data_IF_073128369363
#
_entry.id   IF_073128369363
#
_cell.length_a   1.000
_cell.length_b   1.000
_cell.length_c   1.000
_cell.angle_alpha   90.00
_cell.angle_beta   90.00
_cell.angle_gamma   90.00
#
_symmetry.space_group_name_H-M   'P 1'
#
loop_
_entity.id
_entity.type
_entity.pdbx_description
1 polymer ?
#
# COMPACT_ATOMS: atom_id res chain seq x y z
N UNK A 1 -11.74 -11.44 -8.50
CA UNK A 1 -10.42 -10.89 -8.72
C UNK A 1 -10.63 -9.75 -8.04
N UNK A 2 -9.95 -9.43 -6.73
CA UNK A 2 -9.67 -7.44 -6.79
C UNK A 2 -8.50 -7.11 -7.15
N UNK A 3 -8.33 -5.80 -7.23
CA UNK A 3 -7.46 -5.11 -7.70
C UNK A 3 -6.81 -4.53 -6.01
N UNK A 4 -5.89 -4.86 -5.74
CA UNK A 4 -5.36 -3.81 -4.62
C UNK A 4 -3.65 -2.79 -5.05
N UNK A 5 -4.03 -1.73 -4.40
CA UNK A 5 -2.66 -0.68 -4.85
C UNK A 5 -1.80 -1.13 -3.68
N UNK A 6 -0.95 -0.48 -3.57
CA UNK A 6 0.21 -1.02 -2.88
C UNK A 6 1.50 0.73 -3.07
N UNK A 7 2.14 0.98 -1.69
CA UNK A 7 2.53 1.98 -2.37
C UNK A 7 4.03 1.49 -2.15
N UNK A 8 5.41 1.74 -2.90
CA UNK A 8 6.49 1.33 -2.72
C UNK A 8 7.34 2.36 -3.41
N UNK A 9 8.66 2.07 -3.29
CA UNK A 9 9.44 3.16 -3.76
C UNK A 9 10.14 2.97 -4.88
N UNK A 10 10.87 3.17 -6.15
CA UNK A 10 11.38 2.53 -7.15
C UNK A 10 12.76 1.50 -7.05
N UNK A 11 13.50 2.22 -5.83
CA UNK A 11 14.83 1.31 -5.23
C UNK A 11 14.62 0.18 -4.48
N UNK A 12 13.30 0.07 -3.57
CA UNK A 12 13.15 -1.54 -3.28
C UNK A 12 12.84 -2.38 -3.92
N UNK A 13 13.42 -3.73 -3.59
CA UNK A 13 14.23 -4.90 -4.64
C UNK A 13 12.56 -5.70 -4.16
N UNK A 14 12.42 -5.38 -3.13
CA UNK A 14 11.23 -6.32 -2.67
C UNK A 14 9.66 -6.02 -2.88
N UNK A 15 8.51 -7.16 -2.60
CA UNK A 15 7.30 -6.83 -3.11
C UNK A 15 6.76 -6.21 -1.78
N UNK A 16 5.53 -5.16 -2.00
CA UNK A 16 5.15 -4.79 -0.66
C UNK A 16 3.92 -5.88 -0.49
N UNK A 17 3.12 -6.64 -1.13
CA UNK A 17 2.10 -7.67 -1.07
C UNK A 17 3.22 -9.07 -0.60
N UNK A 18 4.06 -9.77 -1.50
CA UNK A 18 4.55 -10.90 -1.60
C UNK A 18 6.19 -10.91 -0.36
N UNK A 19 6.49 -9.81 0.31
CA UNK A 19 7.52 -9.92 1.03
C UNK A 19 7.53 -8.86 1.70
N UNK A 20 6.70 -8.98 2.64
CA UNK A 20 6.36 -7.45 3.39
C UNK A 20 7.50 -7.12 4.20
N UNK A 21 7.88 -8.16 4.90
CA UNK A 21 9.20 -8.07 6.07
C UNK A 21 10.34 -7.30 5.46
N UNK A 22 10.64 -7.92 4.39
CA UNK A 22 11.72 -7.27 3.59
C UNK A 22 11.46 -6.62 3.06
N UNK A 23 10.68 -5.78 2.81
CA UNK A 23 10.05 -4.83 2.15
C UNK A 23 9.80 -3.68 3.14
N UNK A 24 9.56 -3.70 4.29
CA UNK A 24 9.19 -2.96 5.10
C UNK A 24 10.99 -2.51 5.66
N UNK A 25 11.79 -3.32 6.11
CA UNK A 25 13.51 -2.99 6.32
C UNK A 25 13.59 -2.05 5.52
N UNK A 26 14.09 -3.04 4.12
CA UNK A 26 14.33 -1.71 3.49
C UNK A 26 13.89 -0.22 3.27
N UNK A 27 12.65 -0.35 3.40
CA UNK A 27 11.59 1.30 3.33
C UNK A 27 12.11 1.73 4.74
N UNK A 28 12.26 1.43 5.85
CA UNK A 28 12.17 1.91 7.10
C UNK A 28 13.91 2.48 6.95
N UNK A 29 14.73 1.34 6.57
CA UNK A 29 16.32 1.55 6.74
C UNK A 29 16.63 2.66 5.56
N UNK A 30 16.02 3.20 4.72
CA UNK A 30 16.35 3.89 3.90
C UNK A 30 15.46 5.10 4.58
N UNK A 31 14.64 5.58 5.52
CA UNK A 31 13.99 6.50 6.23
C UNK A 31 12.65 6.98 5.52
N UNK A 32 12.09 6.03 4.23
CA UNK A 32 10.94 6.67 3.37
C UNK A 32 10.09 6.53 4.68
N UNK A 33 9.75 5.31 5.15
CA UNK A 33 8.62 5.35 6.29
C UNK A 33 7.35 5.15 5.65
N UNK A 34 7.28 4.48 4.13
CA UNK A 34 6.26 4.70 3.34
C UNK A 34 4.65 4.17 3.88
N UNK A 35 5.09 3.16 4.56
CA UNK A 35 3.75 2.58 5.34
C UNK A 35 3.17 4.18 6.12
N UNK A 36 4.05 4.83 7.55
CA UNK A 36 3.59 5.37 7.73
C UNK A 36 2.67 7.01 7.29
N UNK A 37 3.19 7.52 5.83
CA UNK A 37 2.88 8.41 5.14
C UNK A 37 1.44 8.26 4.75
N UNK A 38 1.59 6.84 4.17
CA UNK A 38 0.35 6.23 3.41
C UNK A 38 -0.68 6.60 4.80
N UNK A 39 -0.22 5.65 6.02
CA UNK A 39 -1.53 5.51 6.98
C UNK A 39 -2.21 7.28 7.55
N UNK A 40 -1.01 8.22 7.69
CA UNK A 40 -1.58 9.76 7.56
C UNK A 40 -2.31 10.02 6.74
N UNK A 41 -2.55 9.61 5.11
CA UNK A 41 -3.16 10.42 4.17
C UNK A 41 -3.93 8.97 3.51
N UNK A 42 -4.41 8.25 4.49
CA UNK A 42 -5.41 7.35 3.71
C UNK A 42 -6.48 7.12 5.46
N UNK A 43 -7.96 7.88 4.34
CA UNK A 43 -9.15 8.00 5.35
C UNK A 43 -9.49 6.70 5.62
N UNK A 44 -9.17 5.28 5.97
CA UNK A 44 -10.07 4.48 6.39
C UNK A 44 -10.83 4.53 7.44
N UNK A 45 -11.65 3.39 7.98
CA UNK A 45 -12.49 3.23 8.96
C UNK A 45 -12.72 1.78 8.74
N UNK A 46 -12.76 1.41 10.30
CA UNK A 46 -13.73 -0.07 10.54
C UNK A 46 -15.24 -0.14 10.22
N UNK A 47 -15.73 1.35 9.76
CA UNK A 47 -17.29 1.11 8.99
C UNK A 47 -17.09 0.42 8.07
N UNK A 48 -16.62 1.19 7.06
CA UNK A 48 -16.50 1.22 5.57
C UNK A 48 -15.85 -0.53 5.22
N UNK A 49 -16.59 -1.08 4.12
CA UNK A 49 -16.19 -2.44 3.69
C UNK A 49 -14.81 -2.52 2.98
N UNK A 50 -14.49 -3.77 3.07
CA UNK A 50 -12.95 -3.98 2.62
C UNK A 50 -12.50 -3.04 1.26
N UNK A 51 -13.35 -2.91 0.13
CA UNK A 51 -13.10 -2.22 -0.98
C UNK A 51 -13.29 -0.70 -0.84
N UNK A 52 -14.06 -0.35 -0.08
CA UNK A 52 -14.25 1.19 0.43
C UNK A 52 -12.77 1.44 1.05
N UNK A 53 -11.95 0.91 1.84
CA UNK A 53 -11.10 0.74 2.45
C UNK A 53 -9.96 1.02 1.28
N UNK A 54 -9.93 0.05 0.48
CA UNK A 54 -9.19 -0.19 -0.50
C UNK A 54 -9.38 1.45 -1.79
N UNK A 55 -9.83 1.66 -1.43
CA UNK A 55 -10.38 2.92 -2.42
C UNK A 55 -9.76 3.80 -1.76
N UNK A 56 -9.56 4.71 -0.80
CA UNK A 56 -9.37 5.02 0.60
C UNK A 56 -7.73 4.88 0.28
N UNK A 57 -7.08 3.80 0.51
CA UNK A 57 -5.70 4.10 0.33
C UNK A 57 -5.17 4.07 -0.96
N UNK A 58 -5.55 3.44 -1.90
CA UNK A 58 -5.80 3.82 -3.45
C UNK A 58 -5.25 5.40 -3.98
N UNK A 59 -6.49 5.91 -3.29
CA UNK A 59 -6.89 7.53 -3.27
C UNK A 59 -5.27 8.15 -2.52
N UNK A 60 -5.05 7.29 -1.40
CA UNK A 60 -3.97 8.09 -0.51
C UNK A 60 -2.31 7.84 -1.60
N UNK A 61 -2.15 6.93 -1.87
CA UNK A 61 -1.38 6.18 -3.23
C UNK A 61 -1.43 7.63 -4.44
N UNK A 62 -2.42 7.87 -4.57
CA UNK A 62 -2.33 8.53 -6.01
C UNK A 62 -1.77 10.11 -5.16
N UNK A 63 -1.99 10.70 -4.66
CA UNK A 63 -1.74 11.57 -3.71
C UNK A 63 -0.14 11.89 -3.86
N UNK A 64 0.08 10.63 -2.81
CA UNK A 64 1.47 10.70 -2.68
C UNK A 64 2.33 10.57 -3.85
N UNK A 65 2.10 10.17 -5.19
CA UNK A 65 2.87 9.60 -6.06
C UNK A 65 2.33 11.27 -6.96
N UNK A 66 1.40 11.93 -7.05
CA UNK A 66 0.92 13.47 -7.48
C UNK A 66 1.55 14.52 -6.97
N UNK A 67 2.59 14.00 -5.56
CA UNK A 67 3.13 14.95 -5.24
C UNK A 67 4.77 14.92 -4.69
N UNK A 68 5.12 13.64 -5.24
CA UNK A 68 6.82 13.53 -5.56
C UNK A 68 6.89 13.96 -6.72
N UNK A 69 8.18 15.11 -6.93
CA UNK A 69 8.36 15.94 -7.54
C UNK A 69 10.16 15.16 -7.78
N UNK A 70 10.56 14.39 -6.51
CA UNK A 70 11.16 13.49 -6.78
C UNK A 70 11.52 11.90 -7.34
N UNK A 71 10.44 11.60 -7.52
CA UNK A 71 10.37 10.34 -8.51
C UNK A 71 11.20 9.30 -7.39
N UNK A 72 10.37 9.31 -6.30
CA UNK A 72 10.64 8.44 -4.89
C UNK A 72 9.86 7.13 -5.00
N UNK A 73 8.31 7.68 -4.97
CA UNK A 73 7.43 6.47 -4.67
C UNK A 73 6.79 6.21 -6.16
N UNK A 74 6.83 5.19 -5.78
CA UNK A 74 5.96 4.09 -7.10
C UNK A 74 4.57 3.53 -6.46
N UNK A 75 3.14 3.51 -6.85
CA UNK A 75 2.19 2.90 -7.12
C UNK A 75 2.24 1.18 -7.92
N UNK A 76 1.87 0.22 -7.04
CA UNK A 76 2.21 -1.13 -7.49
C UNK A 76 -0.07 -1.14 -7.74
N UNK A 77 -0.37 -1.87 -8.71
CA UNK A 77 -1.33 -2.69 -8.85
C UNK A 77 -1.72 -4.00 -9.27
N UNK A 78 -1.80 -4.58 -7.89
CA UNK A 78 -1.61 -6.22 -7.82
C UNK A 78 -3.48 -6.68 -7.86
N UNK A 79 -3.26 -7.66 -9.01
CA UNK A 79 -4.76 -8.56 -8.69
C UNK A 79 -4.76 -10.01 -7.90
N UNK A 80 -5.56 -9.66 -6.94
CA UNK A 80 -5.52 -10.87 -5.39
C UNK A 80 -6.70 -11.82 -6.38
N UNK A 81 -6.49 -12.66 -5.96
CA UNK A 81 -7.52 -13.89 -5.90
C UNK A 81 -8.76 -14.00 -4.56
N UNK A 82 -10.22 -13.87 -5.03
CA UNK A 82 -10.80 -13.75 -3.67
C UNK A 82 -10.50 -15.57 -2.86
N UNK A 83 -9.76 -15.23 -1.93
CA UNK A 83 -9.89 -16.27 -1.17
C UNK A 83 -10.60 -16.24 -0.17
N UNK A 84 -11.71 -16.50 0.46
CA UNK A 84 -13.15 -16.27 1.35
C UNK A 84 -11.89 -17.33 2.29
N UNK A 85 -11.18 -17.91 2.63
CA UNK A 85 -10.59 -17.74 4.17
C UNK A 85 -9.47 -16.90 4.97
N UNK A 86 -9.44 -16.00 4.10
CA UNK A 86 -8.69 -14.37 4.72
C UNK A 86 -9.48 -13.84 5.21
N UNK A 87 -10.92 -13.54 5.18
CA UNK A 87 -12.18 -12.58 5.71
C UNK A 87 -12.12 -13.45 7.44
N UNK A 88 -11.97 -14.43 8.10
CA UNK A 88 -11.81 -14.88 9.40
C UNK A 88 -11.21 -14.37 10.01
N UNK A 89 -9.66 -14.04 9.76
CA UNK A 89 -8.58 -13.78 10.53
C UNK A 89 -8.12 -12.23 11.52
N UNK A 90 -9.82 -11.18 11.13
CA UNK A 90 -9.27 -10.02 11.89
C UNK A 90 -9.63 -9.97 13.39
#
# INVERSE_FOLDING_TARGET
MMVRCFLTTFDNPYSPYEQFEQWYQYDTDHGYNSSGLLMRLAHTSSQFTDNENAYEIEKAIDQIVAADPLNVYKKLKIEIKDDPALAESA
#
